data_IF_780963965134
#
_entry.id   IF_780963965134
#
_cell.length_a   1.000
_cell.length_b   1.000
_cell.length_c   1.000
_cell.angle_alpha   90.00
_cell.angle_beta   90.00
_cell.angle_gamma   90.00
#
_symmetry.space_group_name_H-M   'P 1'
#
loop_
_entity.id
_entity.type
_entity.pdbx_description
1 polymer ?
#
# COMPACT_ATOMS: atom_id res chain seq x y z
N UNK A 1 25.80 1.34 51.35
CA UNK A 1 24.56 2.24 51.07
C UNK A 1 23.85 1.01 51.03
N UNK A 2 22.87 1.15 52.16
CA UNK A 2 21.72 0.17 52.42
C UNK A 2 20.80 -0.17 51.27
N UNK A 3 20.34 -1.06 50.83
CA UNK A 3 19.38 -1.28 49.60
C UNK A 3 17.96 -1.24 49.92
N UNK A 4 17.37 -0.23 49.48
CA UNK A 4 15.77 0.56 49.83
C UNK A 4 14.62 -0.71 50.01
N UNK A 5 13.70 -0.57 50.86
CA UNK A 5 12.75 -1.74 51.28
C UNK A 5 11.64 -1.60 49.96
N UNK A 6 11.05 -2.96 49.65
CA UNK A 6 9.63 -2.61 48.59
C UNK A 6 8.78 -1.69 48.40
N UNK A 7 8.92 -1.66 50.18
CA UNK A 7 7.91 -0.35 50.27
C UNK A 7 8.21 0.84 49.86
N UNK A 8 9.39 1.33 50.03
CA UNK A 8 10.06 2.62 49.34
C UNK A 8 10.08 3.16 47.99
N UNK A 9 10.13 1.60 47.63
CA UNK A 9 10.60 1.89 46.02
C UNK A 9 9.18 2.17 45.25
N UNK A 10 8.04 1.17 46.27
CA UNK A 10 6.77 1.46 45.63
C UNK A 10 6.57 3.05 46.34
N UNK A 11 6.42 3.56 47.21
CA UNK A 11 6.19 5.22 47.54
C UNK A 11 6.50 6.33 46.35
N UNK A 12 8.00 5.79 45.88
CA UNK A 12 9.02 6.69 45.28
C UNK A 12 8.34 6.13 44.01
N UNK A 13 7.63 5.41 42.97
CA UNK A 13 7.02 4.98 41.80
C UNK A 13 5.71 5.70 41.99
N UNK A 14 4.96 5.66 42.93
CA UNK A 14 3.42 6.05 42.99
C UNK A 14 3.40 7.66 43.38
N UNK A 15 4.12 7.92 44.01
CA UNK A 15 3.91 9.34 44.82
C UNK A 15 5.12 10.32 43.88
N UNK A 16 6.14 9.86 43.42
CA UNK A 16 7.01 10.67 42.72
C UNK A 16 7.25 10.82 41.03
N UNK A 17 7.43 9.14 41.13
CA UNK A 17 7.82 9.26 39.76
C UNK A 17 6.40 9.57 38.70
N UNK A 18 5.50 8.83 38.83
CA UNK A 18 3.94 8.89 38.08
C UNK A 18 3.58 10.29 37.60
N UNK A 19 3.48 10.68 38.83
CA UNK A 19 2.64 12.46 38.73
C UNK A 19 3.71 12.82 37.93
N UNK A 20 5.20 12.97 37.61
CA UNK A 20 6.05 14.01 37.32
C UNK A 20 6.51 13.08 35.39
N UNK A 21 5.47 11.67 35.74
CA UNK A 21 4.88 11.26 33.69
C UNK A 21 4.02 12.07 33.31
N UNK A 22 3.35 12.26 34.05
CA UNK A 22 1.58 12.51 33.89
C UNK A 22 2.20 14.12 33.36
N UNK A 23 2.80 14.95 33.72
CA UNK A 23 2.97 15.97 32.61
C UNK A 23 4.14 16.16 31.59
N UNK A 24 4.78 15.16 31.46
CA UNK A 24 5.42 14.88 29.85
C UNK A 24 4.55 14.28 29.08
N UNK A 25 3.37 15.04 28.71
CA UNK A 25 2.36 15.31 27.29
C UNK A 25 3.09 15.91 26.55
N UNK A 26 4.23 15.57 26.61
CA UNK A 26 5.36 15.77 25.10
C UNK A 26 4.77 14.78 24.61
N UNK A 27 3.96 14.61 23.77
CA UNK A 27 3.63 13.92 22.52
C UNK A 27 5.09 15.19 21.87
N UNK A 28 5.85 13.86 20.94
CA UNK A 28 6.97 14.53 20.39
C UNK A 28 6.06 14.61 19.05
N UNK A 29 5.70 15.48 18.11
CA UNK A 29 5.11 16.05 17.18
C UNK A 29 6.48 15.33 16.42
N UNK A 30 6.11 14.12 15.47
CA UNK A 30 6.91 13.86 14.70
C UNK A 30 6.36 14.32 13.69
N UNK A 31 6.70 15.34 13.16
CA UNK A 31 7.08 16.41 12.04
C UNK A 31 7.06 14.94 10.60
N UNK A 32 6.10 15.30 10.31
CA UNK A 32 5.88 14.13 9.25
C UNK A 32 6.57 14.75 8.26
N UNK A 33 7.87 14.30 7.65
CA UNK A 33 8.33 14.66 7.24
C UNK A 33 7.93 14.98 5.67
N UNK A 34 8.11 16.12 5.19
CA UNK A 34 7.63 16.27 3.70
C UNK A 34 8.41 15.56 2.83
N UNK A 35 7.73 15.02 2.22
CA UNK A 35 8.73 13.94 1.38
C UNK A 35 9.16 14.62 0.21
N UNK A 36 10.33 15.56 0.52
CA UNK A 36 11.45 15.73 -0.29
C UNK A 36 11.48 14.84 -1.85
N UNK A 37 11.30 15.28 -3.08
CA UNK A 37 11.77 14.57 -4.20
C UNK A 37 13.24 13.73 -4.30
N UNK A 38 12.64 12.39 -3.85
CA UNK A 38 14.05 11.75 -3.69
C UNK A 38 15.08 11.38 -5.19
N UNK A 39 15.86 11.18 -5.37
CA UNK A 39 16.35 11.17 -6.61
C UNK A 39 16.20 9.39 -6.75
N UNK A 40 15.82 9.00 -8.26
CA UNK A 40 15.36 7.69 -8.32
C UNK A 40 16.63 6.54 -7.70
N UNK A 41 17.76 7.13 -7.67
CA UNK A 41 19.27 6.23 -7.80
C UNK A 41 19.40 6.02 -6.21
N UNK A 42 18.84 7.40 -5.40
CA UNK A 42 19.13 7.45 -3.79
C UNK A 42 17.67 6.16 -3.47
N UNK A 43 16.52 6.45 -4.14
CA UNK A 43 15.84 5.73 -3.71
C UNK A 43 15.83 4.35 -3.68
N UNK A 44 16.36 3.72 -5.05
CA UNK A 44 16.82 2.44 -5.47
C UNK A 44 17.93 1.88 -4.24
N UNK A 45 18.93 2.66 -4.09
CA UNK A 45 20.07 2.64 -2.62
C UNK A 45 18.93 1.97 -1.67
N UNK A 46 17.94 2.92 -1.46
CA UNK A 46 17.52 2.84 0.20
C UNK A 46 16.71 1.44 0.28
N UNK A 47 15.82 1.63 -0.69
CA UNK A 47 15.20 0.25 -0.99
C UNK A 47 16.09 -1.34 -0.95
N UNK A 48 17.26 -0.81 -1.99
CA UNK A 48 18.36 -2.31 -1.32
C UNK A 48 19.22 -2.47 -0.31
N UNK A 49 18.86 -1.18 0.49
CA UNK A 49 19.22 -1.41 2.00
C UNK A 49 18.56 -2.26 2.86
N UNK A 50 17.55 -2.13 2.57
CA UNK A 50 15.97 -2.19 3.89
C UNK A 50 16.00 -3.67 3.47
N UNK A 51 15.96 -3.90 1.62
CA UNK A 51 15.81 -5.50 1.50
C UNK A 51 17.05 -5.75 2.40
N UNK A 52 18.13 -5.78 2.24
CA UNK A 52 19.34 -6.91 2.93
C UNK A 52 19.14 -6.42 4.60
N UNK A 53 18.51 -5.65 5.57
CA UNK A 53 18.61 -5.55 7.05
C UNK A 53 17.18 -6.29 7.06
N UNK A 54 16.03 -6.80 6.77
CA UNK A 54 15.48 -7.40 7.08
C UNK A 54 14.28 -7.45 5.92
N UNK A 55 14.95 -8.57 5.00
CA UNK A 55 14.21 -8.61 3.85
C UNK A 55 12.71 -9.64 3.60
N UNK A 56 11.51 -9.72 3.34
CA UNK A 56 10.39 -10.58 2.69
C UNK A 56 11.41 -11.68 2.46
N UNK A 57 10.96 -12.91 2.81
CA UNK A 57 11.26 -14.25 2.44
C UNK A 57 10.69 -14.15 0.95
N UNK A 58 11.95 -15.04 0.53
CA UNK A 58 12.47 -15.32 -1.32
C UNK A 58 10.81 -15.51 -1.60
N UNK A 59 10.29 -16.58 -0.97
CA UNK A 59 8.85 -17.06 -1.18
C UNK A 59 7.93 -16.16 -1.06
N UNK A 60 7.68 -14.95 -0.58
CA UNK A 60 6.77 -13.72 -0.35
C UNK A 60 6.94 -12.89 -1.42
N UNK A 61 8.52 -12.56 -2.22
CA UNK A 61 8.65 -12.33 -3.37
C UNK A 61 8.34 -12.35 -4.60
N UNK A 62 8.38 -13.97 -4.62
CA UNK A 62 7.60 -14.87 -5.39
C UNK A 62 6.58 -15.06 -5.97
N UNK A 63 5.98 -15.00 -4.59
CA UNK A 63 4.51 -15.17 -4.86
C UNK A 63 3.90 -14.03 -5.08
N UNK A 64 4.04 -12.73 -4.81
CA UNK A 64 4.39 -11.26 -5.51
C UNK A 64 4.06 -11.08 -6.64
N UNK A 65 5.15 -11.68 -7.38
CA UNK A 65 5.91 -11.67 -8.75
C UNK A 65 5.00 -12.52 -9.60
N UNK A 66 4.46 -13.27 -9.01
CA UNK A 66 3.04 -14.75 -9.70
C UNK A 66 2.34 -13.78 -9.81
N UNK A 67 1.57 -13.39 -8.63
CA UNK A 67 0.39 -12.70 -8.90
C UNK A 67 0.58 -11.27 -9.42
N UNK A 68 1.50 -10.77 -9.96
CA UNK A 68 1.38 -9.21 -10.57
C UNK A 68 1.23 -10.05 -11.89
N UNK A 69 2.28 -11.47 -12.33
CA UNK A 69 1.77 -12.03 -13.98
C UNK A 69 1.06 -12.75 -14.31
N UNK A 70 -0.11 -13.39 -13.43
CA UNK A 70 -1.39 -13.72 -13.57
C UNK A 70 -2.48 -12.22 -13.71
N UNK A 71 -2.35 -11.16 -12.81
CA UNK A 71 -2.90 -9.74 -12.94
C UNK A 71 -2.99 -9.80 -14.94
N UNK A 72 -1.46 -9.26 -14.85
CA UNK A 72 -1.16 -8.97 -16.01
C UNK A 72 -1.81 -9.71 -17.50
N UNK A 73 -2.17 -11.15 -17.13
CA UNK A 73 -2.62 -12.20 -18.18
C UNK A 73 -3.82 -11.60 -18.19
N UNK A 74 -4.80 -11.78 -17.24
CA UNK A 74 -6.02 -11.30 -17.00
C UNK A 74 -6.93 -10.35 -17.71
N UNK A 75 -5.93 -9.18 -17.31
CA UNK A 75 -6.08 -7.74 -17.67
C UNK A 75 -6.35 -7.75 -19.65
N UNK A 76 -5.13 -8.21 -19.87
CA UNK A 76 -4.78 -8.64 -21.33
C UNK A 76 -6.13 -9.36 -22.07
N UNK A 77 -6.84 -10.56 -21.76
CA UNK A 77 -7.66 -10.97 -21.82
C UNK A 77 -9.26 -10.01 -21.95
N UNK A 78 -9.66 -9.83 -21.20
CA UNK A 78 -10.52 -8.81 -20.04
C UNK A 78 -10.79 -7.36 -21.48
N UNK A 79 -9.38 -6.86 -21.36
CA UNK A 79 -9.60 -6.00 -22.29
C UNK A 79 -9.83 -6.62 -23.89
N UNK A 80 -9.16 -7.37 -24.52
CA UNK A 80 -9.52 -8.06 -25.66
C UNK A 80 -10.87 -8.37 -25.97
N UNK A 81 -11.55 -8.95 -24.88
CA UNK A 81 -13.28 -9.38 -24.81
C UNK A 81 -13.52 -7.91 -25.04
N UNK A 82 -13.62 -7.39 -23.97
CA UNK A 82 -14.30 -5.97 -24.02
C UNK A 82 -14.37 -5.47 -25.19
N UNK A 83 -12.91 -5.26 -26.32
CA UNK A 83 -12.56 -4.87 -27.36
C UNK A 83 -13.76 -5.09 -28.56
N UNK A 84 -13.59 -6.66 -28.38
CA UNK A 84 -14.46 -7.38 -29.46
C UNK A 84 -15.92 -7.18 -29.83
N UNK A 85 -16.21 -7.50 -28.02
CA UNK A 85 -17.95 -6.94 -27.70
C UNK A 85 -18.43 -5.66 -28.39
N UNK A 86 -17.45 -4.51 -27.84
CA UNK A 86 -17.67 -3.06 -28.55
C UNK A 86 -17.68 -3.10 -29.73
N UNK A 87 -16.86 -3.92 -30.82
CA UNK A 87 -16.98 -3.95 -31.89
C UNK A 87 -18.06 -5.00 -32.68
N UNK A 88 -18.27 -5.82 -32.06
CA UNK A 88 -19.55 -6.61 -32.08
C UNK A 88 -21.14 -5.93 -32.08
N UNK A 89 -21.12 -5.07 -31.23
CA UNK A 89 -22.30 -3.94 -30.70
C UNK A 89 -22.16 -3.05 -31.64
N UNK A 90 -21.14 -2.66 -32.00
CA UNK A 90 -21.32 -1.76 -33.15
C UNK A 90 -21.43 -1.84 -34.68
N UNK A 91 -21.35 -3.29 -34.87
CA UNK A 91 -21.76 -3.97 -36.16
C UNK A 91 -23.44 -4.37 -35.95
N UNK A 92 -23.63 -4.62 -35.11
CA UNK A 92 -25.16 -5.02 -35.04
C UNK A 92 -25.69 -3.49 -35.76
N UNK A 93 -25.21 -2.72 -34.73
CA UNK A 93 -26.08 -1.62 -34.85
C UNK A 93 -26.19 -0.83 -36.22
N UNK A 94 -25.14 -0.96 -37.36
CA UNK A 94 -24.96 -0.50 -38.20
C UNK A 94 -25.91 -1.71 -39.44
N UNK A 95 -25.78 -2.64 -39.03
CA UNK A 95 -26.86 -3.90 -40.03
C UNK A 95 -27.68 -3.52 -39.48
N UNK A 96 -29.01 -3.35 -38.39
CA UNK A 96 -30.21 -2.79 -37.92
C UNK A 96 -30.38 -1.49 -38.45
N UNK A 97 -29.39 -0.33 -38.40
CA UNK A 97 -29.62 0.65 -39.22
C UNK A 97 -29.77 0.71 -40.58
N UNK A 98 -28.82 -0.24 -41.78
CA UNK A 98 -29.24 -0.60 -43.03
C UNK A 98 -30.62 -1.29 -43.27
N UNK A 99 -31.49 -2.09 -42.22
CA UNK A 99 -32.27 -2.76 -42.57
C UNK A 99 -33.47 -1.89 -42.59
N UNK A 100 -33.74 -1.11 -41.39
CA UNK A 100 -34.19 -0.04 -41.28
C UNK A 100 -34.62 1.25 -42.57
N UNK A 101 -33.53 1.62 -43.00
CA UNK A 101 -33.43 1.96 -44.31
C UNK A 101 -34.06 1.47 -45.20
N UNK A 102 -33.60 0.10 -45.41
CA UNK A 102 -34.26 -0.69 -46.73
C UNK A 102 -35.65 -0.44 -46.66
N UNK A 103 -36.42 -0.80 -45.25
CA UNK A 103 -37.70 -1.03 -45.14
C UNK A 103 -38.38 0.26 -45.36
N UNK A 104 -37.63 1.13 -44.96
CA UNK A 104 -38.54 2.36 -45.02
C UNK A 104 -37.96 3.18 -46.49
N UNK A 105 -38.02 2.72 -47.24
CA UNK A 105 -38.25 3.05 -48.85
C UNK A 105 -38.90 2.20 -49.65
#
# INVERSE_FOLDING_TARGET
MAEPKDGEVLDFVLHRLLPGLDNRKASVEVQEAVPTKVNPKRLARQVAKELRTKGPSTYAQEAIKLEWETRKAEKKVAGRKQKLERLEQKWQRKVQKAKEKHRGK
#
